data_IF_931690180147
#
_entry.id   IF_931690180147
#
_cell.length_a   1.000
_cell.length_b   1.000
_cell.length_c   1.000
_cell.angle_alpha   90.00
_cell.angle_beta   90.00
_cell.angle_gamma   90.00
#
_symmetry.space_group_name_H-M   'P 1'
#
loop_
_entity.id
_entity.type
_entity.pdbx_description
1 polymer ?
#
# COMPACT_ATOMS: atom_id res chain seq x y z
N UNK A 1 9.96 -26.05 -16.63
CA UNK A 1 9.64 -25.03 -16.04
C UNK A 1 8.42 -24.73 -16.44
N UNK A 2 7.29 -24.53 -15.87
CA UNK A 2 6.07 -24.38 -16.41
C UNK A 2 5.39 -23.35 -17.10
N UNK A 3 4.33 -23.96 -18.10
CA UNK A 3 3.65 -23.13 -19.19
C UNK A 3 3.27 -22.23 -18.91
N UNK A 4 3.01 -21.70 -17.84
CA UNK A 4 1.94 -20.67 -17.21
C UNK A 4 2.70 -19.60 -16.65
N UNK A 5 3.85 -19.81 -16.37
CA UNK A 5 5.02 -19.26 -15.59
C UNK A 5 5.45 -18.30 -16.87
N UNK A 6 5.69 -19.25 -18.24
CA UNK A 6 6.17 -18.62 -19.45
C UNK A 6 4.64 -17.61 -20.23
N UNK A 7 3.80 -18.16 -20.01
CA UNK A 7 2.65 -17.11 -20.27
C UNK A 7 2.87 -15.84 -19.48
N UNK A 8 2.74 -15.68 -18.13
CA UNK A 8 2.82 -14.63 -17.18
C UNK A 8 3.65 -13.85 -17.56
N UNK A 9 4.77 -14.35 -17.22
CA UNK A 9 6.37 -13.48 -17.80
C UNK A 9 5.86 -12.94 -18.78
N UNK A 10 5.46 -13.38 -20.02
CA UNK A 10 5.34 -12.74 -21.43
C UNK A 10 4.94 -11.63 -21.44
N UNK A 11 3.42 -11.28 -20.22
CA UNK A 11 2.20 -10.16 -20.22
C UNK A 11 3.43 -9.32 -19.65
N UNK A 12 3.58 -9.96 -18.31
CA UNK A 12 4.96 -8.97 -17.57
C UNK A 12 6.10 -7.99 -18.24
N UNK A 13 6.87 -8.92 -18.71
CA UNK A 13 7.44 -7.99 -20.03
C UNK A 13 7.15 -7.22 -20.86
N UNK A 14 5.92 -7.41 -21.39
CA UNK A 14 4.82 -6.54 -22.58
C UNK A 14 4.87 -5.41 -21.30
N UNK A 15 3.90 -5.29 -19.90
CA UNK A 15 4.07 -4.14 -19.17
C UNK A 15 4.82 -3.48 -18.22
N UNK A 16 6.36 -4.39 -18.59
CA UNK A 16 7.39 -4.16 -17.61
C UNK A 16 7.37 -2.23 -17.38
N UNK A 17 8.22 -1.54 -18.73
CA UNK A 17 7.97 -0.05 -18.51
C UNK A 17 6.63 0.56 -18.06
N UNK A 18 5.54 0.19 -18.15
CA UNK A 18 4.54 0.60 -17.40
C UNK A 18 4.13 0.64 -15.76
N UNK A 19 4.64 -0.75 -15.53
CA UNK A 19 4.43 -1.16 -13.85
C UNK A 19 5.85 -0.65 -13.29
N UNK A 20 7.02 -0.64 -14.17
CA UNK A 20 8.17 0.32 -13.12
C UNK A 20 7.97 1.76 -12.78
N UNK A 21 7.28 2.22 -13.55
CA UNK A 21 6.78 3.85 -13.77
C UNK A 21 5.28 4.13 -12.39
N UNK A 22 4.95 2.66 -12.36
CA UNK A 22 4.03 2.93 -11.55
C UNK A 22 4.24 2.45 -10.08
N UNK A 23 5.72 2.00 -10.13
CA UNK A 23 5.95 1.40 -8.52
C UNK A 23 7.23 2.19 -8.02
N UNK A 24 7.78 3.17 -8.88
CA UNK A 24 8.34 4.48 -8.70
C UNK A 24 7.46 5.64 -8.22
N UNK A 25 6.48 6.06 -8.76
CA UNK A 25 5.37 7.14 -8.07
C UNK A 25 4.74 6.44 -7.24
N UNK A 26 4.25 5.09 -6.91
CA UNK A 26 3.89 4.50 -6.03
C UNK A 26 4.05 4.86 -4.72
N UNK A 27 5.90 4.41 -4.66
CA UNK A 27 7.01 4.71 -4.08
C UNK A 27 7.53 6.14 -3.42
N UNK A 28 7.09 6.81 -4.22
CA UNK A 28 7.36 8.32 -3.90
C UNK A 28 6.08 9.11 -3.36
N UNK A 29 5.19 8.90 -3.47
CA UNK A 29 3.90 8.98 -2.97
C UNK A 29 3.57 8.77 -1.77
N UNK A 30 3.95 7.03 -1.71
CA UNK A 30 4.27 6.66 -0.08
C UNK A 30 5.07 7.33 0.55
N UNK A 31 6.19 7.84 0.40
CA UNK A 31 7.53 8.25 1.32
C UNK A 31 6.72 9.69 1.06
N UNK A 32 6.30 10.57 0.60
CA UNK A 32 5.76 11.94 0.46
C UNK A 32 4.74 11.94 2.13
N UNK A 33 3.70 10.79 1.40
CA UNK A 33 2.90 10.79 2.50
C UNK A 33 3.72 10.63 3.88
N UNK A 34 4.13 9.91 3.99
CA UNK A 34 4.67 9.62 5.38
C UNK A 34 5.50 10.69 6.24
N UNK A 35 6.29 11.56 5.14
CA UNK A 35 7.41 12.66 5.41
C UNK A 35 6.41 13.45 5.84
N UNK A 36 4.94 13.71 4.98
CA UNK A 36 3.86 15.28 5.37
C UNK A 36 3.39 14.94 6.51
N UNK A 37 2.87 13.62 7.20
CA UNK A 37 2.26 13.16 8.25
C UNK A 37 3.30 13.33 9.25
N UNK A 38 4.78 12.82 9.23
CA UNK A 38 5.49 13.30 10.56
C UNK A 38 5.84 14.50 10.65
N UNK A 39 6.01 15.07 9.49
CA UNK A 39 5.95 16.82 9.94
C UNK A 39 4.71 17.58 10.49
N UNK A 40 3.91 16.73 10.25
CA UNK A 40 2.15 17.18 11.05
C UNK A 40 2.37 16.98 12.24
N UNK A 41 3.24 15.62 12.66
CA UNK A 41 3.13 15.74 14.08
C UNK A 41 4.06 16.58 15.01
N UNK A 42 5.30 16.23 14.09
CA UNK A 42 6.33 17.46 14.95
C UNK A 42 5.52 19.32 15.72
N UNK A 43 5.38 19.33 13.84
CA UNK A 43 4.64 20.96 14.17
C UNK A 43 3.02 20.84 15.05
N UNK A 44 2.32 19.44 15.09
CA UNK A 44 1.23 19.84 16.66
C UNK A 44 1.97 19.61 17.71
N UNK A 45 3.23 18.53 17.60
CA UNK A 45 3.88 18.68 18.77
C UNK A 45 4.55 19.82 19.72
N UNK A 46 5.27 20.82 18.98
CA UNK A 46 5.78 21.77 19.14
C UNK A 46 4.90 22.76 19.45
N UNK A 47 4.10 23.43 18.88
CA UNK A 47 2.92 23.76 18.79
C UNK A 47 2.18 23.39 20.23
N UNK A 48 1.92 22.42 20.64
CA UNK A 48 1.47 22.08 22.27
C UNK A 48 2.23 22.63 23.09
N UNK A 49 3.48 22.34 22.91
CA UNK A 49 4.71 22.22 24.09
C UNK A 49 4.88 24.10 23.67
N UNK A 50 4.75 24.94 22.68
CA UNK A 50 5.07 26.45 23.05
C UNK A 50 3.73 27.01 23.71
N UNK A 51 2.49 26.66 23.77
CA UNK A 51 1.29 26.65 24.48
C UNK A 51 1.61 26.44 25.73
N UNK A 52 1.58 24.86 25.89
CA UNK A 52 2.10 24.99 27.46
C UNK A 52 2.92 25.70 28.26
N UNK A 53 3.95 26.21 27.25
CA UNK A 53 4.96 27.06 27.95
C UNK A 53 4.61 28.63 28.12
N UNK A 54 4.15 29.09 27.59
CA UNK A 54 3.21 30.15 26.78
C UNK A 54 2.28 30.35 28.24
N UNK A 55 1.07 29.70 28.34
CA UNK A 55 0.74 29.26 29.39
C UNK A 55 1.34 29.47 30.82
N UNK A 56 1.92 28.85 31.11
CA UNK A 56 2.83 29.13 32.41
C UNK A 56 3.92 29.78 32.58
N UNK A 57 4.05 30.63 31.61
CA UNK A 57 5.07 31.53 31.88
C UNK A 57 4.44 33.29 32.20
N UNK A 58 2.82 33.53 31.34
CA UNK A 58 2.29 34.51 31.68
C UNK A 58 0.88 34.19 32.27
N UNK A 59 1.10 33.64 33.51
CA UNK A 59 -0.34 33.36 34.00
C UNK A 59 -1.20 34.30 33.92
N UNK A 60 -0.68 35.55 34.07
CA UNK A 60 -1.88 36.77 34.24
C UNK A 60 -2.55 37.28 32.92
N UNK A 61 -1.72 37.11 31.25
CA UNK A 61 -1.97 37.33 30.36
C UNK A 61 -3.08 35.74 29.67
N UNK A 62 -2.68 34.77 30.41
CA UNK A 62 -3.46 33.64 29.81
C UNK A 62 -4.99 34.01 29.70
N UNK A 63 -5.32 35.12 31.09
CA UNK A 63 -7.12 35.12 30.70
C UNK A 63 -7.50 36.08 29.65
N UNK A 64 -6.25 36.78 28.71
CA UNK A 64 -6.95 37.32 27.51
C UNK A 64 -6.53 36.58 26.25
N UNK A 65 -6.31 35.39 26.39
CA UNK A 65 -6.24 34.25 25.76
C UNK A 65 -7.56 33.83 25.93
N UNK A 66 -8.85 33.80 25.37
CA UNK A 66 -9.57 33.12 25.70
C UNK A 66 -9.53 31.61 26.18
N UNK A 67 -10.12 31.56 27.41
CA UNK A 67 -9.75 29.87 27.39
C UNK A 67 -10.67 28.94 26.21
N UNK A 68 -11.77 29.48 25.41
CA UNK A 68 -12.22 28.39 24.72
C UNK A 68 -10.89 28.59 23.45
N UNK A 69 -10.29 29.18 22.69
CA UNK A 69 -9.09 29.54 21.91
C UNK A 69 -8.08 28.27 22.28
N UNK A 70 -7.47 28.11 23.81
CA UNK A 70 -6.48 27.30 23.97
C UNK A 70 -7.54 26.05 23.91
N UNK A 71 -8.35 25.89 24.49
CA UNK A 71 -8.95 24.40 24.29
C UNK A 71 -9.09 24.13 23.00
N UNK A 72 -9.79 24.73 22.15
CA UNK A 72 -9.94 24.48 21.09
C UNK A 72 -8.79 24.30 19.74
N UNK A 73 -7.31 24.50 20.49
CA UNK A 73 -6.13 24.23 19.94
C UNK A 73 -5.92 22.99 20.24
N UNK A 74 -5.80 22.77 21.49
CA UNK A 74 -5.76 21.43 22.22
C UNK A 74 -6.54 20.34 21.45
N UNK A 75 -8.07 20.82 21.16
CA UNK A 75 -8.75 19.76 20.49
C UNK A 75 -8.14 19.26 19.06
N UNK A 76 -7.85 20.55 18.31
CA UNK A 76 -7.39 20.20 16.94
C UNK A 76 -6.02 19.49 16.83
N UNK A 77 -5.25 19.90 17.64
CA UNK A 77 -3.93 19.12 18.12
C UNK A 77 -3.90 17.69 18.08
N UNK A 78 -4.98 17.13 19.28
CA UNK A 78 -5.10 15.72 19.51
C UNK A 78 -5.91 14.81 18.29
N UNK A 79 -6.93 15.55 17.69
CA UNK A 79 -7.57 15.42 16.27
C UNK A 79 -6.65 15.20 15.21
N UNK A 80 -5.71 15.86 15.12
CA UNK A 80 -4.48 15.65 14.04
C UNK A 80 -4.14 14.01 14.37
N UNK A 81 -3.35 14.29 15.83
CA UNK A 81 -2.90 12.84 16.17
C UNK A 81 -3.56 11.20 15.62
N UNK A 82 -5.03 11.53 16.06
CA UNK A 82 -5.82 10.46 16.09
C UNK A 82 -6.15 10.39 14.30
N UNK A 83 -5.90 11.59 13.49
CA UNK A 83 -6.51 11.11 11.99
C UNK A 83 -5.16 10.32 11.95
N UNK A 84 -4.09 10.42 11.92
CA UNK A 84 -2.60 10.19 12.12
C UNK A 84 -2.45 8.52 12.52
N UNK A 85 -2.82 8.27 13.55
CA UNK A 85 -3.24 7.18 13.69
C UNK A 85 -4.12 6.05 12.85
N UNK A 86 -5.36 6.77 12.62
CA UNK A 86 -6.50 5.97 11.70
C UNK A 86 -5.25 6.23 10.45
N UNK A 87 -4.93 7.04 10.14
CA UNK A 87 -4.29 6.65 8.38
C UNK A 87 -3.28 5.68 8.58
N UNK A 88 -2.60 5.33 9.32
CA UNK A 88 -1.31 3.95 9.83
C UNK A 88 -2.13 2.89 9.97
N UNK A 89 -3.59 2.32 10.39
CA UNK A 89 -4.38 1.64 10.93
C UNK A 89 -4.81 1.39 9.22
N UNK A 90 -5.21 2.41 8.85
CA UNK A 90 -5.96 1.82 7.14
C UNK A 90 -4.30 1.86 6.53
N UNK A 91 -3.47 1.93 6.70
CA UNK A 91 -2.22 1.35 5.46
C UNK A 91 -2.27 0.08 6.00
N UNK A 92 -1.75 -0.27 7.27
CA UNK A 92 -1.65 -1.70 7.43
C UNK A 92 -2.78 -2.65 7.07
N UNK A 93 -4.05 -2.08 6.95
CA UNK A 93 -5.50 -2.62 6.56
C UNK A 93 -5.02 -2.87 4.77
N UNK A 94 -5.12 -1.56 4.14
CA UNK A 94 -4.65 -1.94 2.98
C UNK A 94 -3.47 -2.82 2.71
N UNK A 95 -2.62 -3.11 3.21
CA UNK A 95 -1.52 -3.71 2.92
C UNK A 95 -1.61 -5.16 3.25
N UNK A 96 -2.73 -5.73 4.49
CA UNK A 96 -3.00 -7.00 4.23
C UNK A 96 -3.83 -7.23 3.42
N UNK A 97 -5.25 -6.26 3.13
CA UNK A 97 -6.47 -6.85 2.00
C UNK A 97 -5.32 -7.20 0.69
N UNK A 98 -4.41 -6.12 0.20
CA UNK A 98 -3.58 -6.68 -0.78
C UNK A 98 -2.85 -7.95 -1.18
N UNK A 99 -2.50 -8.60 0.02
CA UNK A 99 -2.03 -9.54 0.21
C UNK A 99 -2.98 -10.78 0.31
N UNK A 100 -4.07 -10.38 0.90
CA UNK A 100 -5.21 -11.83 0.68
C UNK A 100 -5.64 -11.65 -0.62
N UNK A 101 -5.77 -10.36 -1.58
CA UNK A 101 -6.38 -10.76 -3.30
C UNK A 101 -5.08 -11.77 -4.16
N UNK A 102 -3.65 -11.31 -3.26
CA UNK A 102 -2.79 -12.01 -4.02
C UNK A 102 -2.62 -13.06 -4.08
N UNK A 103 -3.35 -13.88 -2.23
CA UNK A 103 -3.34 -15.35 -2.09
C UNK A 103 -4.45 -15.94 -3.32
N UNK A 104 -5.80 -15.24 -3.15
CA UNK A 104 -6.81 -15.90 -4.13
C UNK A 104 -6.09 -15.87 -5.30
N UNK A 105 -5.40 -14.92 -6.42
CA UNK A 105 -4.88 -15.23 -7.56
C UNK A 105 -3.85 -16.10 -7.31
N UNK A 106 -3.05 -16.61 -6.91
CA UNK A 106 -1.98 -17.39 -6.86
C UNK A 106 -2.92 -18.68 -6.81
N UNK A 107 -3.59 -19.32 -5.30
CA UNK A 107 -4.79 -20.24 -5.67
C UNK A 107 -5.13 -20.63 -6.88
N UNK A 108 -5.75 -19.64 -7.63
CA UNK A 108 -6.23 -19.36 -8.85
C UNK A 108 -5.43 -20.14 -9.99
N UNK A 109 -4.43 -19.78 -9.93
CA UNK A 109 -3.35 -19.84 -11.01
C UNK A 109 -2.70 -21.32 -10.75
N UNK A 110 -2.31 -21.40 -9.41
CA UNK A 110 -2.06 -23.25 -8.94
C UNK A 110 -3.42 -24.02 -9.55
N UNK A 111 -4.15 -23.84 -9.29
CA UNK A 111 -5.67 -24.01 -9.53
C UNK A 111 -5.66 -24.40 -11.18
N UNK A 112 -5.27 -23.97 -12.02
CA UNK A 112 -5.86 -23.93 -13.07
C UNK A 112 -4.54 -24.81 -13.61
N UNK A 113 -3.04 -24.54 -13.33
CA UNK A 113 -2.16 -25.66 -13.52
C UNK A 113 -2.27 -26.80 -13.00
N UNK A 114 -2.86 -27.18 -11.95
CA UNK A 114 -3.44 -28.58 -12.06
C UNK A 114 -4.24 -29.30 -12.85
N UNK A 115 -5.53 -28.71 -13.73
CA UNK A 115 -6.08 -28.53 -14.32
C UNK A 115 -5.68 -29.16 -15.99
N UNK A 116 -4.22 -28.24 -16.19
CA UNK A 116 -3.82 -28.46 -17.28
C UNK A 116 -2.84 -29.71 -17.22
N UNK A 117 -2.26 -29.51 -16.15
CA UNK A 117 -1.07 -30.75 -16.16
C UNK A 117 -1.88 -32.40 -16.22
N UNK A 118 -3.40 -32.34 -15.71
CA UNK A 118 -4.26 -33.91 -15.75
C UNK A 118 -4.98 -33.62 -17.17
N UNK A 119 -4.63 -32.69 -17.96
CA UNK A 119 -5.19 -32.88 -19.68
C UNK A 119 -6.88 -32.11 -19.04
N UNK A 120 -7.23 -31.67 -18.27
CA UNK A 120 -8.60 -31.40 -18.08
C UNK A 120 -8.72 -29.87 -19.15
N UNK A 121 -7.42 -29.33 -19.38
CA UNK A 121 -7.30 -28.01 -19.85
C UNK A 121 -6.19 -27.67 -21.20
N UNK A 122 -6.54 -27.55 -22.46
CA UNK A 122 -5.04 -27.41 -23.32
C UNK A 122 -5.41 -26.11 -23.01
N UNK A 123 -3.89 -25.74 -23.42
CA UNK A 123 -2.76 -24.36 -23.97
C UNK A 123 -3.14 -23.13 -24.38
N UNK A 124 -4.39 -23.43 -25.20
CA UNK A 124 -5.81 -22.51 -25.48
C UNK A 124 -6.39 -21.61 -24.10
N UNK A 125 -6.91 -22.81 -23.56
CA UNK A 125 -8.37 -22.36 -22.39
C UNK A 125 -7.22 -21.75 -21.45
N UNK A 126 -6.14 -22.57 -21.05
CA UNK A 126 -4.77 -22.15 -20.18
C UNK A 126 -4.87 -20.68 -20.56
N UNK A 127 -4.49 -20.41 -21.76
CA UNK A 127 -3.63 -18.76 -21.82
C UNK A 127 -5.18 -17.94 -21.74
N UNK A 128 -6.21 -18.39 -21.96
CA UNK A 128 -7.52 -17.63 -22.07
C UNK A 128 -7.88 -17.58 -20.33
N UNK A 129 -7.92 -17.83 -19.57
CA UNK A 129 -8.03 -18.15 -18.43
C UNK A 129 -6.88 -17.39 -17.58
N UNK A 130 -5.73 -17.61 -18.27
CA UNK A 130 -4.95 -16.07 -17.73
C UNK A 130 -4.90 -15.06 -18.21
N UNK A 131 -5.33 -14.95 -19.22
CA UNK A 131 -5.31 -13.52 -19.47
C UNK A 131 -6.58 -12.77 -18.74
N UNK A 132 -7.70 -14.04 -18.79
CA UNK A 132 -8.66 -13.18 -18.36
C UNK A 132 -8.50 -12.87 -16.67
N UNK A 133 -7.93 -13.86 -15.90
CA UNK A 133 -7.20 -12.98 -14.31
C UNK A 133 -6.27 -11.60 -14.62
N UNK A 134 -5.30 -11.26 -15.67
CA UNK A 134 -4.48 -10.42 -15.98
C UNK A 134 -5.32 -9.14 -16.39
N UNK A 135 -6.02 -9.16 -17.07
CA UNK A 135 -7.43 -8.26 -17.45
C UNK A 135 -8.22 -7.73 -16.28
N UNK A 136 -8.82 -8.54 -15.46
CA UNK A 136 -9.20 -8.34 -14.10
C UNK A 136 -8.39 -8.11 -12.70
N UNK A 137 -7.46 -8.35 -13.02
CA UNK A 137 -6.67 -7.49 -11.98
C UNK A 137 -5.91 -6.28 -12.32
N UNK A 138 -5.74 -5.39 -10.95
CA UNK A 138 -5.66 -4.12 -10.71
C UNK A 138 -3.96 -4.25 -11.55
N UNK A 139 -3.64 -2.57 -11.62
CA UNK A 139 -1.95 -2.40 -11.66
C UNK A 139 -1.08 -2.57 -10.49
N UNK A 140 -2.08 -2.63 -9.71
CA UNK A 140 -1.34 -2.69 -7.76
C UNK A 140 -1.19 -4.64 -7.87
N UNK A 141 -2.14 -5.09 -8.31
CA UNK A 141 -2.48 -6.50 -8.62
C UNK A 141 -1.05 -7.22 -8.90
N UNK A 142 -1.29 -6.97 -10.28
CA UNK A 142 -0.22 -7.15 -10.99
C UNK A 142 1.81 -7.01 -10.71
N UNK A 143 1.61 -5.92 -10.25
CA UNK A 143 2.57 -5.50 -9.45
C UNK A 143 3.26 -6.67 -8.49
N UNK A 144 2.39 -7.32 -7.66
CA UNK A 144 2.56 -8.08 -6.61
C UNK A 144 2.75 -9.46 -7.30
N UNK A 145 1.72 -9.50 -8.26
CA UNK A 145 2.39 -11.55 -9.13
C UNK A 145 3.46 -11.44 -10.15
N UNK A 146 4.00 -9.59 -10.27
CA UNK A 146 5.29 -9.91 -11.34
C UNK A 146 6.36 -10.11 -10.64
N UNK A 147 6.56 -9.31 -9.30
CA UNK A 147 6.90 -9.96 -7.86
C UNK A 147 7.12 -10.92 -7.53
N UNK A 148 6.38 -12.14 -7.68
CA UNK A 148 6.40 -13.21 -7.18
C UNK A 148 6.77 -14.46 -7.92
N UNK A 149 6.32 -14.28 -9.59
CA UNK A 149 7.20 -15.04 -10.59
C UNK A 149 8.42 -14.40 -10.59
N UNK A 150 9.06 -13.47 -10.53
CA UNK A 150 9.96 -12.81 -10.51
C UNK A 150 11.37 -13.76 -9.50
N UNK A 151 10.88 -13.49 -8.27
CA UNK A 151 11.24 -14.16 -7.10
C UNK A 151 11.19 -16.17 -7.54
N UNK A 152 9.96 -16.70 -7.62
CA UNK A 152 9.92 -18.39 -8.38
C UNK A 152 11.18 -18.48 -9.14
N UNK A 153 11.13 -17.73 -10.29
CA UNK A 153 12.39 -17.39 -11.27
C UNK A 153 13.47 -18.01 -10.85
N UNK A 154 14.12 -16.82 -9.78
CA UNK A 154 14.96 -16.67 -9.07
C UNK A 154 15.24 -18.04 -8.31
N UNK A 155 14.35 -18.43 -7.57
CA UNK A 155 14.33 -18.89 -6.46
C UNK A 155 14.60 -20.16 -6.86
N UNK A 156 14.17 -20.64 -7.87
CA UNK A 156 14.02 -22.41 -8.27
C UNK A 156 15.32 -22.33 -9.23
N UNK A 157 16.41 -21.75 -8.79
CA UNK A 157 17.58 -21.93 -9.81
C UNK A 157 18.54 -22.28 -8.33
N UNK A 158 18.05 -22.34 -7.16
CA UNK A 158 18.87 -23.22 -6.39
C UNK A 158 18.26 -24.54 -5.89
#
# INVERSE_FOLDING_TARGET
MNKLIKALNKKIISDRRKLKIYKILDTLISISIAAFNLSIIIVAIITLITLIRYKNRHSEIANQISQNSFWTLVALTSLIIIAFIITIVLAIYKYNSRQNEYKKIYNTLRYLQIKHDAGEINDEKLNEFVNKLWIKATTKTKLTVSKIIKDQITSGGK
#
